data_IF_325562725545
#
_entry.id   IF_325562725545
#
_cell.length_a   1.000
_cell.length_b   1.000
_cell.length_c   1.000
_cell.angle_alpha   90.00
_cell.angle_beta   90.00
_cell.angle_gamma   90.00
#
_symmetry.space_group_name_H-M   'P 1'
#
loop_
_entity.id
_entity.type
_entity.pdbx_description
1 polymer ?
#
# COMPACT_ATOMS: atom_id res chain seq x y z
N UNK A 1 -1.06 1.06 27.78
CA UNK A 1 -0.47 0.59 26.41
C UNK A 1 -1.10 0.39 25.76
N UNK A 2 -2.05 -0.87 25.82
CA UNK A 2 -3.07 -1.34 24.67
C UNK A 2 -3.80 -0.56 23.54
N UNK A 3 -4.34 0.59 23.84
CA UNK A 3 -4.85 1.41 22.87
C UNK A 3 -2.79 1.83 21.95
N UNK A 4 -2.73 2.24 22.05
CA UNK A 4 -1.48 2.98 21.03
C UNK A 4 -0.98 1.41 20.31
N UNK A 5 -0.64 0.36 20.97
CA UNK A 5 -0.87 -0.81 20.36
C UNK A 5 -1.57 -0.93 19.08
N UNK A 6 -2.60 -0.83 19.08
CA UNK A 6 -4.03 -1.25 18.62
C UNK A 6 -3.69 -0.25 17.24
N UNK A 7 -4.05 0.79 17.78
CA UNK A 7 -3.90 2.02 16.48
C UNK A 7 -2.51 2.10 15.71
N UNK A 8 -1.16 1.80 16.44
CA UNK A 8 -0.24 1.54 15.36
C UNK A 8 -0.23 0.53 14.19
N UNK A 9 -1.38 -0.86 15.01
CA UNK A 9 -1.90 -2.06 13.84
C UNK A 9 -2.17 -1.52 13.00
N UNK A 10 -3.14 -0.51 12.94
CA UNK A 10 -4.30 -0.09 12.32
C UNK A 10 -2.90 0.92 11.07
N UNK A 11 -1.82 0.88 11.48
CA UNK A 11 -1.09 2.33 10.89
C UNK A 11 -1.49 3.79 11.10
N UNK A 12 -2.10 4.02 12.42
CA UNK A 12 -1.73 5.40 12.36
C UNK A 12 -0.71 5.78 12.77
N UNK A 13 -0.43 7.33 12.46
CA UNK A 13 1.34 7.57 12.81
C UNK A 13 1.05 8.43 13.77
N UNK A 14 2.41 8.38 14.69
CA UNK A 14 2.26 8.91 16.46
C UNK A 14 1.46 10.72 16.51
N UNK A 15 1.60 11.39 15.60
CA UNK A 15 0.43 12.40 15.44
C UNK A 15 -1.46 12.23 15.81
N UNK A 16 -1.40 11.33 14.72
CA UNK A 16 -3.14 10.76 15.06
C UNK A 16 -2.87 10.15 16.09
N UNK A 17 -2.21 9.42 16.92
CA UNK A 17 -2.33 8.90 17.90
C UNK A 17 -2.44 9.31 19.12
N UNK A 18 -1.49 10.28 19.00
CA UNK A 18 -1.55 11.46 20.44
C UNK A 18 -2.94 12.28 20.67
N UNK A 19 -3.23 12.78 18.96
CA UNK A 19 -4.47 13.29 19.04
C UNK A 19 -6.04 12.37 19.42
N UNK A 20 -6.02 11.29 19.31
CA UNK A 20 -7.01 10.23 19.41
C UNK A 20 -6.94 10.60 21.55
N UNK A 21 -5.67 10.17 21.68
CA UNK A 21 -5.17 10.17 23.24
C UNK A 21 -5.72 11.20 23.69
N UNK A 22 -5.70 12.27 22.65
CA UNK A 22 -6.17 13.60 23.71
C UNK A 22 -7.91 14.01 23.78
N UNK A 23 -8.52 13.31 22.60
CA UNK A 23 -9.63 12.80 22.88
C UNK A 23 -10.21 12.49 23.95
N UNK A 24 -9.54 10.78 24.51
CA UNK A 24 -9.77 9.62 24.94
C UNK A 24 -9.39 10.43 26.54
N UNK A 25 -8.71 11.48 27.04
CA UNK A 25 -8.42 12.19 28.10
C UNK A 25 -9.61 12.72 28.79
N UNK A 26 -9.90 13.59 27.59
CA UNK A 26 -11.31 14.72 27.79
C UNK A 26 -12.54 14.15 26.62
N UNK A 27 -13.04 12.79 26.78
CA UNK A 27 -14.37 12.49 25.90
C UNK A 27 -15.05 13.71 26.15
N UNK A 28 -15.67 14.46 27.18
CA UNK A 28 -16.63 15.20 26.94
C UNK A 28 -16.63 16.67 26.52
N UNK A 29 -15.39 16.87 26.01
CA UNK A 29 -15.15 18.41 25.34
C UNK A 29 -14.77 17.92 23.84
N UNK A 30 -14.52 17.05 23.88
CA UNK A 30 -14.23 16.44 22.31
C UNK A 30 -16.17 15.93 21.41
N UNK A 31 -15.77 15.53 20.43
CA UNK A 31 -17.09 15.16 19.25
C UNK A 31 -16.69 13.47 19.01
N UNK A 32 -17.89 12.87 18.56
CA UNK A 32 -17.55 11.84 17.97
C UNK A 32 -17.27 12.03 16.19
N UNK A 33 -17.07 13.36 15.97
CA UNK A 33 -17.20 13.37 14.42
C UNK A 33 -15.53 13.91 14.31
N UNK A 34 -14.81 14.65 15.04
CA UNK A 34 -13.50 14.17 15.27
C UNK A 34 -12.59 12.97 14.95
N UNK A 35 -13.55 12.30 16.59
CA UNK A 35 -12.70 10.92 16.06
C UNK A 35 -12.94 10.01 15.01
N UNK A 36 -14.11 10.33 14.26
CA UNK A 36 -14.34 10.12 12.57
C UNK A 36 -13.47 10.62 11.59
N UNK A 37 -13.67 12.14 11.63
CA UNK A 37 -12.12 12.46 10.94
C UNK A 37 -10.94 12.09 10.75
N UNK A 38 -10.36 11.59 11.72
CA UNK A 38 -9.10 10.72 11.73
C UNK A 38 -8.91 9.75 11.17
N UNK A 39 -10.02 8.86 11.72
CA UNK A 39 -10.48 7.69 11.29
C UNK A 39 -10.37 7.43 9.70
N UNK A 40 -11.38 8.20 9.40
CA UNK A 40 -11.60 8.07 7.56
C UNK A 40 -10.84 9.15 7.05
N UNK A 41 -9.59 10.16 7.26
CA UNK A 41 -8.76 10.51 6.73
C UNK A 41 -7.61 8.99 6.28
N UNK A 42 -7.62 8.49 8.15
CA UNK A 42 -6.84 7.38 7.57
C UNK A 42 -7.39 6.37 6.33
N UNK A 43 -8.26 6.02 6.68
CA UNK A 43 -9.09 5.24 5.78
C UNK A 43 -8.62 5.52 4.20
N UNK A 44 -8.91 6.77 3.59
CA UNK A 44 -9.04 7.36 2.13
C UNK A 44 -7.30 7.17 1.94
N UNK A 45 -6.38 7.14 2.98
CA UNK A 45 -5.15 7.09 2.45
C UNK A 45 -4.81 5.78 2.27
N UNK A 46 -5.26 4.75 2.83
CA UNK A 46 -5.12 3.60 2.95
C UNK A 46 -5.87 2.66 1.64
N UNK A 47 -7.18 3.43 1.18
CA UNK A 47 -7.46 3.21 0.09
C UNK A 47 -6.86 3.33 -1.53
N UNK A 48 -6.44 4.69 -1.18
CA UNK A 48 -5.60 5.56 -2.49
C UNK A 48 -4.08 4.02 -2.43
N UNK A 49 -3.84 4.05 -1.20
CA UNK A 49 -2.25 3.04 -1.62
C UNK A 49 -2.79 1.97 -1.73
N UNK A 50 -4.33 1.41 -1.75
CA UNK A 50 -4.17 0.24 -2.41
C UNK A 50 -4.69 0.23 -3.77
N UNK A 51 -5.54 0.86 -4.06
CA UNK A 51 -5.44 1.27 -5.20
C UNK A 51 -4.33 1.19 -6.25
N UNK A 52 -3.49 2.10 -5.72
CA UNK A 52 -1.83 2.37 -6.31
C UNK A 52 -1.17 0.97 -6.27
N UNK A 53 -1.66 0.49 -5.11
CA UNK A 53 -0.15 -1.17 -5.36
C UNK A 53 -1.02 -2.39 -6.23
N UNK A 54 -2.41 -2.36 -6.34
CA UNK A 54 -3.25 -3.15 -7.45
C UNK A 54 -2.76 -3.15 -8.61
N UNK A 55 -2.94 -1.33 -9.15
CA UNK A 55 -1.85 -1.28 -10.15
C UNK A 55 -0.81 -1.70 -10.29
N UNK A 56 0.31 -1.28 -10.33
CA UNK A 56 1.91 -2.43 -9.92
C UNK A 56 1.53 -3.48 -9.60
N UNK A 57 0.89 -4.45 -8.85
CA UNK A 57 0.65 -5.20 -9.15
C UNK A 57 0.40 -6.18 -10.11
N UNK A 58 -0.98 -5.35 -11.15
CA UNK A 58 -1.20 -6.11 -12.28
C UNK A 58 -0.15 -5.93 -13.13
N UNK A 59 0.51 -4.28 -13.65
CA UNK A 59 1.38 -4.62 -14.30
C UNK A 59 2.94 -5.63 -14.13
N UNK A 60 3.37 -5.65 -12.95
CA UNK A 60 4.37 -6.97 -12.69
C UNK A 60 4.18 -7.98 -12.69
N UNK A 61 2.41 -8.76 -12.24
CA UNK A 61 1.87 -9.49 -12.57
C UNK A 61 1.86 -10.15 -14.02
N UNK A 62 1.51 -8.87 -15.39
CA UNK A 62 1.53 -9.26 -16.65
C UNK A 62 3.04 -9.54 -17.43
N UNK A 63 4.07 -9.00 -16.78
CA UNK A 63 5.35 -9.00 -17.38
C UNK A 63 5.83 -10.32 -16.78
N UNK A 64 5.46 -10.71 -15.46
CA UNK A 64 6.02 -11.86 -14.74
C UNK A 64 5.61 -13.24 -15.36
N UNK A 65 4.18 -13.28 -15.93
CA UNK A 65 3.69 -14.35 -16.58
C UNK A 65 3.78 -14.04 -18.04
N UNK A 66 4.41 -12.97 -18.66
CA UNK A 66 4.48 -12.99 -19.92
C UNK A 66 6.37 -13.72 -20.10
N UNK A 67 7.02 -13.88 -19.35
CA UNK A 67 8.42 -14.10 -18.82
C UNK A 67 8.19 -15.83 -19.21
N UNK A 68 9.12 -16.36 -19.45
CA UNK A 68 9.46 -18.17 -19.83
C UNK A 68 9.97 -18.65 -19.11
N UNK A 69 11.31 -17.86 -18.15
CA UNK A 69 11.75 -18.10 -16.75
C UNK A 69 12.53 -19.34 -16.77
N UNK A 70 12.79 -19.81 -18.05
CA UNK A 70 14.08 -20.81 -18.60
C UNK A 70 14.97 -21.13 -17.66
N UNK A 71 15.82 -21.95 -16.80
CA UNK A 71 17.20 -21.42 -15.96
C UNK A 71 18.45 -21.56 -17.01
N UNK A 72 18.44 -22.26 -18.62
CA UNK A 72 19.45 -22.65 -19.35
C UNK A 72 19.06 -21.13 -20.75
N UNK A 73 17.57 -20.67 -20.66
CA UNK A 73 17.81 -19.18 -21.73
C UNK A 73 18.91 -18.28 -20.72
N UNK A 74 19.89 -17.54 -21.41
CA UNK A 74 20.21 -16.46 -20.91
C UNK A 74 18.98 -15.03 -21.41
N UNK A 75 19.43 -13.82 -20.33
CA UNK A 75 18.57 -12.95 -20.36
C UNK A 75 18.05 -11.97 -21.76
N UNK A 76 18.65 -12.61 -22.69
CA UNK A 76 18.81 -11.30 -24.14
C UNK A 76 17.14 -11.54 -24.60
N UNK A 77 16.71 -12.23 -24.39
CA UNK A 77 15.46 -12.79 -24.73
C UNK A 77 14.30 -12.36 -23.90
N UNK A 78 14.38 -11.93 -22.74
CA UNK A 78 13.92 -11.92 -21.55
C UNK A 78 12.67 -11.27 -21.86
N UNK A 79 11.50 -11.21 -21.84
CA UNK A 79 10.05 -10.17 -22.32
C UNK A 79 10.03 -9.26 -21.01
N UNK A 80 10.54 -9.40 -19.65
CA UNK A 80 10.32 -8.71 -18.88
C UNK A 80 11.23 -7.42 -19.18
N UNK A 81 12.64 -7.40 -19.62
CA UNK A 81 13.86 -6.41 -19.79
C UNK A 81 13.16 -5.69 -21.07
N UNK A 82 12.95 -6.65 -21.86
CA UNK A 82 12.22 -5.82 -23.79
C UNK A 82 10.80 -4.52 -22.97
N UNK A 83 10.14 -5.72 -21.91
CA UNK A 83 8.80 -4.74 -21.74
C UNK A 83 9.48 -2.97 -20.68
N UNK A 84 10.22 -3.50 -20.21
CA UNK A 84 10.61 -2.04 -19.02
C UNK A 84 11.81 -1.08 -20.66
N UNK A 85 12.77 -1.72 -21.31
CA UNK A 85 13.20 -1.32 -22.68
C UNK A 85 11.79 -0.44 -23.25
N UNK A 86 10.64 -0.63 -23.22
CA UNK A 86 9.84 -0.47 -24.36
C UNK A 86 9.72 -1.14 -25.36
N UNK A 87 10.30 -2.61 -25.55
CA UNK A 87 10.86 -3.07 -26.54
C UNK A 87 9.81 -4.61 -26.80
N UNK A 88 9.71 -4.74 -27.43
CA UNK A 88 8.96 -6.09 -28.50
C UNK A 88 9.65 -7.32 -28.21
N UNK A 89 9.87 -7.48 -27.24
CA UNK A 89 10.61 -8.73 -26.65
C UNK A 89 9.31 -10.14 -26.67
N UNK A 90 9.67 -11.04 -27.34
CA UNK A 90 8.87 -12.26 -26.89
C UNK A 90 10.41 -13.35 -26.21
N UNK A 91 9.94 -13.80 -25.34
CA UNK A 91 10.54 -14.92 -24.31
C UNK A 91 10.30 -16.25 -25.50
N UNK A 92 11.36 -16.76 -24.84
CA UNK A 92 11.87 -18.40 -25.99
C UNK A 92 11.91 -18.79 -24.87
#
# INVERSE_FOLDING_TARGET
>A
VNFILKAKELGLSLDEIKELLDIKLEPTVHSCAEVKSITSAKLALIDDKIHELTHIRAALKKMNDACCGHIDDNASHCSILGALASENTKCR
#
